data_IF_342166339177
#
_entry.id   IF_342166339177
#
_cell.length_a   1.000
_cell.length_b   1.000
_cell.length_c   1.000
_cell.angle_alpha   90.00
_cell.angle_beta   90.00
_cell.angle_gamma   90.00
#
_symmetry.space_group_name_H-M   'P 1'
#
loop_
_entity.id
_entity.type
_entity.pdbx_description
1 polymer ?
#
# COMPACT_ATOMS: atom_id res chain seq x y z
N UNK A 1 26.89 -0.29 5.08
CA UNK A 1 25.98 -0.18 6.53
C UNK A 1 25.14 -0.47 5.94
N UNK A 2 24.63 0.76 5.62
CA UNK A 2 23.00 1.52 5.37
C UNK A 2 22.75 0.61 4.21
N UNK A 3 23.28 -0.30 2.97
CA UNK A 3 22.25 -1.35 2.56
C UNK A 3 21.99 -2.29 3.06
N UNK A 4 21.77 -2.33 4.31
CA UNK A 4 20.83 -3.60 5.30
C UNK A 4 19.89 -3.14 5.90
N UNK A 5 20.06 -1.44 5.75
CA UNK A 5 18.48 -0.95 6.44
C UNK A 5 17.30 -0.76 5.24
N UNK A 6 17.84 -0.51 3.86
CA UNK A 6 16.87 -0.58 2.43
C UNK A 6 16.58 -1.90 1.91
N UNK A 7 17.54 -3.07 2.73
CA UNK A 7 16.92 -4.77 2.44
C UNK A 7 16.24 -4.77 3.42
N UNK A 8 15.87 -4.75 4.90
CA UNK A 8 15.05 -4.85 5.87
C UNK A 8 13.89 -4.04 5.71
N UNK A 9 13.73 -2.47 5.75
CA UNK A 9 12.62 -2.42 4.94
C UNK A 9 12.15 -2.25 3.66
N UNK A 10 12.81 -3.04 2.99
CA UNK A 10 11.59 -3.38 1.88
C UNK A 10 11.33 -4.59 2.21
N UNK A 11 12.01 -5.56 2.86
CA UNK A 11 11.62 -7.09 3.19
C UNK A 11 10.02 -7.10 4.24
N UNK A 12 10.49 -6.27 5.54
CA UNK A 12 9.57 -6.44 6.62
C UNK A 12 8.26 -5.40 6.09
N UNK A 13 8.20 -4.43 5.48
CA UNK A 13 7.59 -3.33 4.88
C UNK A 13 6.38 -4.23 3.63
N UNK A 14 7.06 -4.92 2.95
CA UNK A 14 6.42 -5.99 2.23
C UNK A 14 5.90 -7.08 2.67
N UNK A 15 6.09 -7.54 3.95
CA UNK A 15 5.66 -9.08 4.85
C UNK A 15 4.47 -8.12 5.26
N UNK A 16 4.55 -7.03 6.45
CA UNK A 16 3.27 -6.50 6.97
C UNK A 16 2.51 -5.99 5.37
N UNK A 17 2.76 -5.52 4.68
CA UNK A 17 1.63 -5.05 3.60
C UNK A 17 0.82 -6.36 3.49
N UNK A 18 1.75 -7.07 2.63
CA UNK A 18 0.74 -8.34 2.48
C UNK A 18 0.12 -9.51 3.59
N UNK A 19 0.63 -9.27 4.57
CA UNK A 19 0.02 -10.05 5.83
C UNK A 19 -1.22 -9.10 6.34
N UNK A 20 -0.97 -7.83 6.11
CA UNK A 20 -2.39 -6.78 6.46
C UNK A 20 -3.55 -7.07 5.40
N UNK A 21 -3.43 -7.50 4.27
CA UNK A 21 -3.85 -7.24 3.30
C UNK A 21 -4.52 -9.04 3.02
N UNK A 22 -3.93 -10.17 3.68
CA UNK A 22 -4.27 -11.34 3.67
C UNK A 22 -5.19 -11.50 4.83
N UNK A 23 -4.94 -10.97 6.26
CA UNK A 23 -5.90 -10.60 7.07
C UNK A 23 -7.20 -10.01 6.79
N UNK A 24 -6.91 -8.53 6.28
CA UNK A 24 -8.32 -8.25 5.55
C UNK A 24 -9.18 -9.02 4.62
N UNK A 25 -8.21 -9.75 3.65
CA UNK A 25 -9.02 -10.49 2.29
C UNK A 25 -9.63 -11.56 2.98
N UNK A 26 -9.42 -12.43 4.83
CA UNK A 26 -9.87 -13.43 5.40
C UNK A 26 -11.43 -12.69 5.98
N UNK A 27 -11.23 -11.45 6.50
CA UNK A 27 -12.16 -11.20 7.36
C UNK A 27 -13.39 -11.01 6.00
N UNK A 28 -13.14 -10.11 5.19
CA UNK A 28 -14.11 -10.12 3.96
C UNK A 28 -14.73 -11.40 3.62
N UNK A 29 -13.98 -12.58 3.36
CA UNK A 29 -14.34 -13.99 3.09
C UNK A 29 -15.18 -14.56 4.63
N UNK A 30 -15.16 -14.50 5.34
CA UNK A 30 -15.67 -14.27 6.95
C UNK A 30 -17.05 -13.81 7.14
N UNK A 31 -17.04 -12.72 6.44
CA UNK A 31 -18.55 -11.83 6.03
C UNK A 31 -18.72 -10.66 7.33
N UNK A 32 -17.47 -10.50 7.64
CA UNK A 32 -17.21 -9.73 8.50
C UNK A 32 -17.23 -8.17 8.20
N UNK A 33 -17.38 -7.67 6.81
CA UNK A 33 -18.06 -6.45 6.48
C UNK A 33 -19.52 -6.49 5.99
N UNK A 34 -20.42 -7.48 6.36
CA UNK A 34 -21.58 -7.85 5.48
C UNK A 34 -22.68 -6.56 5.91
N UNK A 35 -22.71 -6.40 7.13
CA UNK A 35 -23.86 -5.26 7.48
C UNK A 35 -23.50 -4.20 7.35
N UNK A 36 -22.03 -3.60 7.85
CA UNK A 36 -21.67 -2.10 7.42
C UNK A 36 -20.71 -1.82 6.39
N UNK A 37 -20.27 -2.81 5.71
CA UNK A 37 -19.13 -2.53 4.72
C UNK A 37 -18.03 -1.92 5.32
N UNK A 38 -17.76 -1.68 6.60
CA UNK A 38 -16.84 -0.98 7.60
C UNK A 38 -16.82 -1.26 9.01
N UNK A 39 -15.76 -1.35 9.40
CA UNK A 39 -15.54 -1.59 11.47
C UNK A 39 -14.69 -0.76 11.64
N UNK A 40 -15.15 -0.14 12.27
CA UNK A 40 -14.72 1.20 13.42
C UNK A 40 -13.72 0.46 14.03
N UNK A 41 -12.30 1.08 13.74
CA UNK A 41 -11.29 1.41 14.87
C UNK A 41 -10.87 2.05 15.73
N UNK A 42 -11.17 3.63 15.21
CA UNK A 42 -11.15 5.01 16.15
C UNK A 42 -12.42 5.91 15.88
N UNK A 43 -13.37 5.43 16.50
CA UNK A 43 -14.94 6.11 16.58
C UNK A 43 -15.11 5.71 14.59
N UNK A 44 -15.60 7.25 14.57
CA UNK A 44 -15.72 7.49 13.26
C UNK A 44 -15.09 8.28 12.38
N UNK A 45 -13.54 8.15 12.59
CA UNK A 45 -12.39 9.29 12.06
C UNK A 45 -11.40 7.84 11.09
N UNK A 46 -11.72 6.57 11.67
CA UNK A 46 -10.27 5.49 11.30
C UNK A 46 -11.12 4.54 11.18
N UNK A 47 -11.41 3.31 10.20
CA UNK A 47 -12.14 2.87 9.71
C UNK A 47 -11.28 1.21 8.80
N UNK A 48 -11.78 0.47 8.95
CA UNK A 48 -11.58 -0.62 7.76
C UNK A 48 -12.90 -0.97 7.13
N UNK A 49 -12.08 -1.36 5.92
CA UNK A 49 -13.55 -1.81 4.85
C UNK A 49 -12.59 -2.54 3.87
N UNK A 50 -13.12 -3.20 2.97
CA UNK A 50 -12.54 -4.17 2.07
C UNK A 50 -13.11 -3.69 0.68
N UNK A 51 -11.79 -3.40 0.21
CA UNK A 51 -12.27 -2.07 -1.68
C UNK A 51 -11.24 -2.78 -2.70
N UNK A 52 -11.46 -2.79 -3.56
CA UNK A 52 -10.71 -3.73 -4.73
C UNK A 52 -11.13 -2.40 -5.65
N UNK A 53 -9.33 -2.22 -5.73
CA UNK A 53 -8.90 -0.60 -6.28
C UNK A 53 -8.47 -1.44 -7.79
N UNK A 54 -9.16 -0.77 -8.70
CA UNK A 54 -8.80 -1.56 -10.01
C UNK A 54 -8.12 -0.80 -10.34
N UNK A 55 -7.85 0.87 -10.07
CA UNK A 55 -7.37 1.84 -10.40
C UNK A 55 -5.63 2.17 -10.06
N UNK A 56 -5.08 3.64 -10.26
CA UNK A 56 -4.09 3.72 -9.99
C UNK A 56 -4.29 4.15 -8.28
N UNK A 57 -3.10 4.62 -7.95
CA UNK A 57 -2.78 5.23 -6.61
C UNK A 57 -3.77 6.26 -6.55
N UNK A 58 -4.35 6.51 -5.53
CA UNK A 58 -5.55 7.51 -5.40
C UNK A 58 -6.79 7.44 -6.39
N UNK A 59 -7.15 6.21 -6.59
CA UNK A 59 -8.12 6.05 -7.41
C UNK A 59 -7.31 6.57 -8.95
N UNK A 60 -7.13 7.40 -9.33
CA UNK A 60 -6.64 7.49 -10.41
C UNK A 60 -5.92 6.89 -11.63
N UNK A 61 -7.15 7.24 -12.62
CA UNK A 61 -6.70 6.18 -13.73
C UNK A 61 -6.05 6.74 -14.65
N UNK A 62 -4.32 6.27 -15.37
CA UNK A 62 -3.84 6.73 -16.29
C UNK A 62 -3.16 6.18 -17.16
N UNK A 63 -4.27 5.75 -18.42
CA UNK A 63 -4.50 4.21 -18.95
C UNK A 63 -4.74 3.29 -19.45
N UNK A 64 -4.14 2.74 -20.01
CA UNK A 64 -4.19 0.82 -20.35
C UNK A 64 -3.89 -0.19 -18.95
N UNK A 65 -4.21 -1.18 -18.97
CA UNK A 65 -4.03 -1.61 -17.44
C UNK A 65 -2.25 -2.05 -17.20
N UNK A 66 -2.03 -2.01 -18.71
CA UNK A 66 -0.34 -2.71 -18.23
C UNK A 66 0.09 -1.83 -17.65
N UNK A 67 0.07 -0.39 -17.80
CA UNK A 67 0.61 1.06 -17.19
C UNK A 67 0.71 0.55 -15.38
N UNK A 68 -0.33 0.40 -15.17
CA UNK A 68 -0.68 -0.21 -13.63
C UNK A 68 0.49 -1.11 -12.68
N UNK A 69 1.45 -1.81 -13.95
CA UNK A 69 2.52 -2.65 -14.07
C UNK A 69 3.63 -2.19 -14.23
N UNK A 70 3.90 -1.71 -15.41
CA UNK A 70 5.07 -1.08 -16.51
C UNK A 70 5.59 0.17 -14.91
N UNK A 71 4.72 1.17 -15.07
CA UNK A 71 5.38 2.13 -14.15
C UNK A 71 5.81 1.67 -13.02
N UNK A 72 5.35 1.15 -11.91
CA UNK A 72 5.85 0.86 -10.97
C UNK A 72 7.24 -0.21 -10.49
N UNK A 73 6.61 -0.95 -11.43
CA UNK A 73 8.20 -1.78 -11.95
C UNK A 73 9.90 -1.02 -12.38
N UNK A 74 9.16 0.08 -13.34
CA UNK A 74 10.22 0.84 -13.38
C UNK A 74 10.50 1.80 -12.60
N UNK A 75 9.68 2.20 -12.21
CA UNK A 75 10.05 3.01 -10.69
C UNK A 75 11.13 2.35 -9.83
N UNK A 76 10.45 0.94 -9.28
CA UNK A 76 11.19 0.20 -8.30
C UNK A 76 12.40 -0.08 -8.79
N UNK A 77 13.04 -0.23 -10.38
CA UNK A 77 14.45 -0.44 -10.69
C UNK A 77 15.04 1.10 -9.64
N UNK A 78 14.25 2.27 -10.47
CA UNK A 78 15.09 3.50 -9.78
C UNK A 78 15.69 3.54 -8.41
N UNK A 79 14.60 3.06 -7.71
CA UNK A 79 14.65 3.03 -6.20
C UNK A 79 15.30 2.38 -6.10
N UNK A 80 16.00 0.82 -6.33
CA UNK A 80 16.62 0.05 -6.00
C UNK A 80 17.49 0.91 -6.63
N UNK A 81 18.16 1.58 -7.42
CA UNK A 81 19.65 2.14 -7.57
C UNK A 81 19.94 2.80 -6.73
N UNK A 82 18.92 4.01 -6.17
CA UNK A 82 19.21 4.59 -5.41
C UNK A 82 19.36 4.33 -3.77
N UNK A 83 18.76 3.08 -3.50
CA UNK A 83 18.68 2.71 -2.24
C UNK A 83 19.95 2.21 -1.87
N UNK A 84 20.65 1.29 -2.87
CA UNK A 84 21.89 0.83 -2.79
C UNK A 84 23.11 1.83 -2.80
N UNK A 85 23.32 3.29 -3.33
CA UNK A 85 23.54 4.06 -3.01
C UNK A 85 23.54 4.80 -1.84
N UNK A 86 22.62 4.76 -1.11
CA UNK A 86 21.97 5.78 -0.02
C UNK A 86 23.00 5.65 0.73
N UNK A 87 24.06 6.81 1.37
CA UNK A 87 24.91 6.96 1.75
C UNK A 87 24.73 7.19 3.58
N UNK A 88 23.54 7.43 4.30
CA UNK A 88 23.12 7.23 5.03
C UNK A 88 21.51 5.74 6.20
N UNK A 89 21.32 5.82 7.23
CA UNK A 89 20.68 4.70 7.10
C UNK A 89 19.13 4.76 6.98
N UNK A 90 18.53 6.29 7.31
CA UNK A 90 17.29 7.15 7.04
C UNK A 90 16.86 6.86 5.73
N UNK A 91 18.25 7.54 4.27
CA UNK A 91 17.66 6.97 3.33
C UNK A 91 17.36 5.86 2.66
N UNK A 92 18.44 5.22 3.22
CA UNK A 92 18.20 3.65 2.64
C UNK A 92 17.05 3.07 3.37
N UNK A 93 16.46 3.21 4.31
CA UNK A 93 15.27 2.85 4.57
C UNK A 93 14.19 3.48 3.86
N UNK A 94 14.13 4.65 3.59
CA UNK A 94 12.93 4.87 3.19
C UNK A 94 13.14 4.49 1.51
N UNK A 95 14.37 4.55 0.87
CA UNK A 95 14.23 3.82 -0.30
C UNK A 95 13.62 2.22 -0.08
N UNK A 96 13.75 1.95 0.78
CA UNK A 96 13.64 0.29 1.14
C UNK A 96 11.48 0.29 1.38
N UNK A 97 11.12 1.54 2.46
CA UNK A 97 9.71 1.87 2.08
C UNK A 97 9.01 1.77 0.77
N UNK A 98 9.51 2.57 0.30
CA UNK A 98 9.08 2.70 -1.05
C UNK A 98 9.26 1.65 -2.16
N UNK A 99 10.48 1.00 -2.28
CA UNK A 99 10.03 -0.17 -2.86
C UNK A 99 8.91 -1.15 -2.71
N UNK A 100 8.91 -1.53 -1.05
CA UNK A 100 7.99 -2.48 -0.39
C UNK A 100 6.66 -2.37 -0.81
N UNK A 101 6.53 -0.69 -0.93
CA UNK A 101 4.90 -0.23 -1.40
C UNK A 101 4.85 -0.57 -2.77
N UNK A 102 5.96 0.09 -3.67
CA UNK A 102 5.52 -0.24 -4.88
C UNK A 102 5.57 -2.12 -5.18
N UNK A 103 6.06 -2.61 -4.76
CA UNK A 103 5.99 -4.12 -5.07
C UNK A 103 4.43 -4.64 -4.69
N UNK A 104 4.45 -4.00 -3.34
CA UNK A 104 2.79 -5.29 -2.50
C UNK A 104 1.97 -4.61 -3.47
N UNK A 105 1.42 -3.48 -3.69
CA UNK A 105 1.44 -3.32 -4.81
C UNK A 105 0.73 -4.03 -6.29
N UNK A 106 1.88 -4.44 -6.94
CA UNK A 106 2.31 -4.76 -7.82
C UNK A 106 1.74 -6.41 -7.43
N UNK A 107 2.30 -6.98 -6.77
CA UNK A 107 1.88 -8.22 -6.02
C UNK A 107 0.22 -8.86 -6.39
N UNK A 108 -0.57 -7.79 -5.67
CA UNK A 108 -1.82 -7.97 -5.44
C UNK A 108 -2.43 -7.44 -6.86
N UNK A 109 -2.18 -6.71 -7.37
CA UNK A 109 -2.24 -6.69 -9.31
C UNK A 109 -2.15 -8.02 -10.30
N UNK A 110 -0.64 -8.87 -9.64
CA UNK A 110 -0.45 -9.90 -10.71
C UNK A 110 -1.42 -11.12 -10.05
N UNK A 111 -1.84 -11.31 -8.69
CA UNK A 111 -2.26 -12.14 -8.00
C UNK A 111 -3.91 -11.60 -8.37
N UNK A 112 -4.60 -10.76 -8.29
CA UNK A 112 -5.85 -10.63 -7.84
C UNK A 112 -6.69 -9.52 -9.42
N UNK A 113 -5.96 -9.16 -10.22
CA UNK A 113 -5.84 -8.38 -11.14
C UNK A 113 -6.44 -6.80 -10.33
N UNK A 114 -6.66 -6.53 -9.32
CA UNK A 114 -6.84 -5.07 -8.55
C UNK A 114 -5.57 -4.90 -6.99
N UNK A 115 -5.64 -4.17 -6.62
CA UNK A 115 -5.50 -3.88 -5.15
C UNK A 115 -6.46 -3.76 -3.79
N UNK A 116 -6.10 -4.49 -2.95
CA UNK A 116 -6.73 -4.48 -1.49
C UNK A 116 -6.55 -3.52 -0.56
N UNK A 117 -7.58 -2.37 -0.86
CA UNK A 117 -7.54 -0.75 -0.06
C UNK A 117 -8.23 -1.42 1.17
N UNK A 118 -7.92 -0.82 2.25
CA UNK A 118 -8.66 -1.29 3.45
C UNK A 118 -8.62 -0.44 4.61
N UNK A 119 -7.89 0.75 4.20
CA UNK A 119 -7.95 2.10 5.66
C UNK A 119 -8.77 3.03 4.93
N UNK A 120 -9.82 3.18 5.52
CA UNK A 120 -10.37 4.59 5.40
C UNK A 120 -10.49 5.56 6.58
N UNK A 121 -10.10 6.67 6.03
CA UNK A 121 -9.54 7.90 7.15
C UNK A 121 -10.92 8.95 6.97
N UNK A 122 -11.94 9.56 7.63
CA UNK A 122 -13.25 10.20 7.33
C UNK A 122 -13.10 11.29 8.53
N UNK A 123 -13.04 12.58 8.38
CA UNK A 123 -13.64 13.43 9.44
C UNK A 123 -15.11 13.92 8.90
N UNK A 124 -16.03 13.29 9.56
CA UNK A 124 -17.44 13.60 9.05
C UNK A 124 -17.39 15.32 9.78
N UNK A 125 -17.20 16.01 10.13
CA UNK A 125 -17.20 17.23 11.09
C UNK A 125 -17.01 18.24 10.05
N UNK A 126 -15.89 18.01 9.17
CA UNK A 126 -15.77 19.15 8.31
C UNK A 126 -15.67 18.52 7.11
N UNK A 127 -16.78 17.56 6.87
CA UNK A 127 -16.85 17.00 5.39
C UNK A 127 -15.44 16.06 4.69
N UNK A 128 -14.73 16.15 5.49
CA UNK A 128 -13.21 15.53 5.08
C UNK A 128 -13.17 13.41 4.88
N UNK A 129 -13.16 13.39 3.74
CA UNK A 129 -12.58 11.86 3.40
C UNK A 129 -11.65 11.58 2.11
N UNK A 130 -10.61 10.76 3.10
CA UNK A 130 -9.67 10.83 2.12
C UNK A 130 -9.78 9.26 1.62
N UNK A 131 -8.95 9.26 0.61
CA UNK A 131 -9.08 7.52 -0.14
C UNK A 131 -9.03 6.54 0.49
N UNK A 132 -9.67 5.25 0.14
CA UNK A 132 -9.31 3.93 0.86
C UNK A 132 -7.67 4.05 0.38
N UNK A 133 -6.90 3.68 1.13
CA UNK A 133 -5.47 3.29 0.77
C UNK A 133 -5.11 1.76 1.83
N UNK A 134 -4.18 1.43 1.49
CA UNK A 134 -3.34 0.30 2.51
C UNK A 134 -2.21 0.55 2.52
N UNK A 135 -1.24 -0.40 3.40
CA UNK A 135 -0.52 -0.22 4.12
C UNK A 135 0.98 0.05 2.62
N UNK A 136 0.82 -0.31 1.70
CA UNK A 136 1.79 -0.33 0.83
C UNK A 136 1.99 1.41 0.69
N UNK A 137 0.65 1.85 -0.02
CA UNK A 137 -0.09 3.51 0.24
C UNK A 137 1.49 3.97 0.98
N UNK A 138 0.27 3.61 2.15
CA UNK A 138 0.93 4.31 3.21
C UNK A 138 2.93 4.61 2.96
N UNK A 139 3.63 3.52 2.87
CA UNK A 139 4.87 2.73 3.36
C UNK A 139 5.59 3.91 1.77
N UNK A 140 4.83 3.99 0.67
CA UNK A 140 5.73 4.95 -0.38
C UNK A 140 5.48 6.50 -0.57
N UNK A 141 3.75 6.90 0.67
CA UNK A 141 4.20 8.52 1.11
C UNK A 141 5.27 8.68 2.21
N UNK A 142 5.81 7.31 2.91
CA UNK A 142 5.77 8.14 4.42
C UNK A 142 7.69 7.80 3.91
N UNK A 143 7.95 6.64 2.79
CA UNK A 143 9.70 6.90 2.78
C UNK A 143 9.94 7.54 1.49
#
# INVERSE_FOLDING_TARGET
MSRRFFVWAAIVGLFLDQLTKIIVYGMYRSGAFSDTRTLRLLGDVLKLAYEQNRQGVFGVRYGPQFLYFVLPLSASALVIWYGFRAKDAWSAAAFGMILSGALGNVIDRARFGYVIDFIVFEMRRIGFQWYTFNLADALVVVG
#
